data_IF_955760874025
#
_entry.id   IF_955760874025
#
_cell.length_a   1.000
_cell.length_b   1.000
_cell.length_c   1.000
_cell.angle_alpha   90.00
_cell.angle_beta   90.00
_cell.angle_gamma   90.00
#
_symmetry.space_group_name_H-M   'P 1'
#
loop_
_entity.id
_entity.type
_entity.pdbx_description
1 polymer ?
#
# COMPACT_ATOMS: atom_id res chain seq x y z
N UNK A 1 7.26 15.90 -20.14
CA UNK A 1 7.28 14.86 -19.04
C UNK A 1 6.20 14.76 -17.66
N UNK A 2 6.37 13.37 -17.87
CA UNK A 2 4.91 12.61 -16.87
C UNK A 2 5.29 13.71 -15.15
N UNK A 3 4.08 14.20 -14.73
CA UNK A 3 3.86 14.98 -13.66
C UNK A 3 4.15 14.12 -12.34
N UNK A 4 3.39 12.52 -13.25
CA UNK A 4 2.95 11.98 -11.83
C UNK A 4 3.98 11.21 -11.37
N UNK A 5 4.04 10.93 -9.78
CA UNK A 5 5.33 10.26 -9.30
C UNK A 5 4.39 9.00 -8.59
N UNK A 6 5.51 8.04 -7.84
CA UNK A 6 4.77 6.92 -6.99
C UNK A 6 5.91 6.92 -5.90
N UNK A 7 4.78 6.63 -4.39
CA UNK A 7 5.80 6.31 -3.11
C UNK A 7 5.29 5.39 -2.67
N UNK A 8 5.77 4.83 -2.22
CA UNK A 8 5.55 3.58 -1.25
C UNK A 8 5.98 3.64 0.22
N UNK A 9 5.30 3.03 1.02
CA UNK A 9 5.30 2.88 2.21
C UNK A 9 5.17 1.31 2.75
N UNK A 10 5.98 1.29 3.64
CA UNK A 10 5.96 -0.28 4.28
C UNK A 10 4.92 0.07 5.30
N UNK A 11 4.45 -0.69 6.25
CA UNK A 11 3.39 -0.42 7.12
C UNK A 11 3.29 -1.74 7.86
N UNK A 12 4.10 -1.22 9.23
CA UNK A 12 4.40 -2.64 10.03
C UNK A 12 3.42 -2.52 11.57
N UNK A 13 3.61 -3.45 12.59
CA UNK A 13 3.11 -3.03 14.20
C UNK A 13 3.14 -1.50 14.08
N UNK A 14 4.77 -1.25 14.25
CA UNK A 14 4.84 -0.28 15.35
C UNK A 14 6.12 1.00 14.27
N UNK A 15 6.12 0.76 13.16
CA UNK A 15 7.10 1.39 12.28
C UNK A 15 6.22 1.77 10.97
N UNK A 16 6.41 2.62 10.18
CA UNK A 16 6.05 3.03 9.18
C UNK A 16 7.80 3.25 8.14
N UNK A 17 7.64 3.16 7.09
CA UNK A 17 9.11 2.80 6.26
C UNK A 17 8.68 3.42 4.97
N UNK A 18 8.93 4.57 4.44
CA UNK A 18 9.50 4.85 3.66
C UNK A 18 10.11 4.13 2.25
N UNK A 19 10.04 3.62 1.13
CA UNK A 19 10.68 3.21 0.17
C UNK A 19 10.63 3.23 -0.94
N UNK A 20 11.77 3.40 -1.78
CA UNK A 20 11.93 4.41 -3.36
C UNK A 20 11.33 3.65 -4.39
N UNK A 21 11.12 4.14 -5.50
CA UNK A 21 10.69 3.73 -6.68
C UNK A 21 12.08 3.15 -7.34
N UNK A 22 13.27 3.73 -7.11
CA UNK A 22 14.02 3.17 -8.01
C UNK A 22 15.00 2.30 -6.93
N UNK A 23 14.60 1.95 -6.03
CA UNK A 23 15.42 0.69 -5.15
C UNK A 23 14.46 -0.28 -5.66
N UNK A 24 15.30 -1.37 -6.82
CA UNK A 24 15.17 -2.44 -6.86
C UNK A 24 15.14 -3.11 -5.87
N UNK A 25 14.22 -4.07 -5.61
CA UNK A 25 14.18 -5.66 -4.23
C UNK A 25 15.14 -5.75 -3.59
N UNK A 26 16.54 -4.76 -3.52
CA UNK A 26 17.70 -5.14 -3.26
C UNK A 26 17.77 -4.94 -1.43
N UNK A 27 17.39 -3.83 -0.89
CA UNK A 27 17.34 -4.04 0.45
C UNK A 27 16.95 -4.52 0.85
N UNK A 28 17.18 -5.82 1.90
CA UNK A 28 16.80 -6.42 2.93
C UNK A 28 16.53 -5.79 3.87
N UNK A 29 15.09 -6.28 4.64
CA UNK A 29 14.64 -5.66 5.71
C UNK A 29 15.22 -7.07 6.71
N UNK A 30 15.42 -7.75 7.68
CA UNK A 30 16.12 -8.75 8.01
C UNK A 30 15.09 -8.82 9.46
N UNK A 31 15.23 -7.73 10.18
CA UNK A 31 14.02 -7.51 11.23
C UNK A 31 12.40 -8.41 10.88
N UNK A 32 12.07 -8.66 9.24
CA UNK A 32 10.94 -8.82 8.79
C UNK A 32 11.06 -10.22 8.35
N UNK A 33 12.17 -10.93 8.24
CA UNK A 33 12.34 -11.89 8.11
C UNK A 33 11.08 -13.07 8.58
N UNK A 34 10.74 -13.87 7.02
CA UNK A 34 9.22 -14.56 7.25
C UNK A 34 7.99 -14.20 7.44
N UNK A 35 8.15 -12.37 8.01
CA UNK A 35 6.88 -11.99 8.00
C UNK A 35 5.89 -11.73 6.74
N UNK A 36 4.70 -10.81 7.01
CA UNK A 36 3.93 -10.28 6.33
C UNK A 36 3.75 -8.59 6.41
N UNK A 37 3.48 -8.07 5.48
CA UNK A 37 3.26 -6.31 6.23
C UNK A 37 2.63 -6.04 4.96
N UNK A 38 1.85 -4.80 5.23
CA UNK A 38 1.12 -4.04 4.22
C UNK A 38 1.71 -2.88 3.90
N UNK A 39 2.00 -2.73 2.34
CA UNK A 39 2.10 -1.64 1.69
C UNK A 39 1.41 -0.66 1.12
N UNK A 40 1.42 0.37 1.64
CA UNK A 40 0.67 1.46 1.02
C UNK A 40 1.36 2.21 -0.42
N UNK A 41 0.55 2.25 -1.46
CA UNK A 41 1.03 2.60 -2.59
C UNK A 41 0.84 4.00 -2.85
N UNK A 42 1.09 4.99 -3.35
CA UNK A 42 0.15 6.09 -3.56
C UNK A 42 0.95 6.52 -5.02
N UNK A 43 -0.06 7.29 -5.77
CA UNK A 43 0.38 7.75 -7.52
C UNK A 43 -0.06 9.13 -6.94
N UNK A 44 0.79 10.13 -7.64
CA UNK A 44 0.36 11.83 -6.87
C UNK A 44 0.64 12.39 -8.14
N UNK A 45 0.16 13.80 -8.19
CA UNK A 45 0.76 14.77 -9.02
C UNK A 45 2.04 15.26 -8.19
N UNK A 46 3.26 15.51 -8.74
CA UNK A 46 4.32 16.63 -8.36
C UNK A 46 4.01 18.23 -8.31
N UNK A 47 3.05 18.45 -8.03
CA UNK A 47 2.76 19.86 -7.87
C UNK A 47 2.69 20.87 -6.51
N UNK A 48 2.50 22.05 -6.42
CA UNK A 48 2.87 22.43 -4.87
C UNK A 48 1.72 23.23 -4.97
N UNK A 49 0.79 22.98 -3.85
CA UNK A 49 1.24 21.31 -2.87
C UNK A 49 0.53 19.98 -4.02
N UNK A 50 1.33 19.05 -3.80
CA UNK A 50 1.28 17.64 -4.01
C UNK A 50 0.02 17.36 -4.07
N UNK A 51 -0.69 16.73 -5.24
CA UNK A 51 -2.03 15.85 -5.15
C UNK A 51 -2.23 14.32 -5.82
N UNK A 52 -3.16 14.20 -5.01
CA UNK A 52 -3.37 12.64 -4.63
C UNK A 52 -3.87 12.20 -5.88
N UNK A 53 -3.57 11.11 -6.82
CA UNK A 53 -4.31 10.51 -7.75
C UNK A 53 -5.10 9.26 -7.43
N UNK A 54 -4.30 8.42 -7.00
CA UNK A 54 -5.05 7.25 -6.52
C UNK A 54 -3.63 6.71 -5.64
N UNK A 55 -4.43 5.76 -4.33
CA UNK A 55 -4.16 4.79 -3.37
C UNK A 55 -4.66 3.71 -3.63
N UNK A 56 -3.78 2.63 -2.92
CA UNK A 56 -3.85 1.48 -3.02
C UNK A 56 -3.41 0.74 -1.39
N UNK A 57 -3.58 -0.31 -0.84
CA UNK A 57 -2.86 -0.93 0.16
C UNK A 57 -2.79 -2.58 -0.49
N UNK A 58 -1.56 -2.97 -0.53
CA UNK A 58 -1.03 -4.71 -1.03
C UNK A 58 -0.48 -4.79 0.10
N UNK A 59 -0.65 -6.48 0.44
CA UNK A 59 -0.05 -7.52 1.19
C UNK A 59 1.33 -7.37 0.72
N UNK A 60 2.34 -7.31 1.39
CA UNK A 60 3.75 -8.01 1.24
C UNK A 60 4.04 -8.92 1.99
N UNK A 61 4.97 -9.87 1.29
CA UNK A 61 5.67 -10.85 2.17
C UNK A 61 7.68 -11.06 1.95
N UNK A 62 7.85 -11.28 3.28
CA UNK A 62 9.21 -11.05 3.22
C UNK A 62 9.89 -12.24 3.18
N UNK A 63 11.27 -13.00 2.13
CA UNK A 63 11.44 -13.83 2.73
C UNK A 63 12.58 -14.17 3.50
N UNK A 64 13.28 -15.04 3.94
CA UNK A 64 14.04 -15.15 4.68
C UNK A 64 14.89 -14.77 4.62
N UNK A 65 15.35 -13.74 3.70
CA UNK A 65 16.68 -12.88 3.40
C UNK A 65 15.81 -11.10 3.71
N UNK A 66 14.91 -11.19 4.20
CA UNK A 66 13.82 -9.92 4.49
C UNK A 66 13.78 -8.98 2.84
N UNK A 67 13.94 -9.68 2.13
CA UNK A 67 13.52 -9.41 0.70
C UNK A 67 12.11 -9.11 0.42
N UNK A 68 11.11 -8.23 0.30
CA UNK A 68 9.77 -8.28 0.12
C UNK A 68 9.71 -8.49 -1.63
N UNK A 69 8.16 -9.26 -1.27
CA UNK A 69 7.72 -9.32 -2.32
C UNK A 69 5.74 -9.26 -2.73
N UNK A 70 5.65 -8.76 -3.73
CA UNK A 70 3.75 -8.75 -3.38
C UNK A 70 3.29 -10.24 -3.35
N UNK A 71 2.46 -10.52 -2.18
CA UNK A 71 2.14 -11.76 -1.66
C UNK A 71 1.53 -12.61 -2.87
N UNK A 72 1.47 -13.47 -2.76
CA UNK A 72 0.45 -14.40 -3.65
C UNK A 72 -1.27 -14.01 -3.49
N UNK A 73 -1.35 -13.89 -1.91
CA UNK A 73 -3.11 -13.47 -1.83
C UNK A 73 -2.91 -12.28 -3.03
N UNK A 74 -1.96 -10.83 -3.02
CA UNK A 74 -2.47 -10.12 -3.67
C UNK A 74 -2.35 -9.99 -5.36
N UNK A 75 -1.50 -11.33 -5.46
CA UNK A 75 -1.55 -11.42 -6.97
C UNK A 75 -2.80 -12.18 -7.94
N UNK A 76 -3.53 -13.01 -6.63
CA UNK A 76 -4.74 -13.89 -7.04
C UNK A 76 -5.90 -12.75 -7.02
N UNK A 77 -5.73 -11.62 -5.81
CA UNK A 77 -6.52 -10.60 -6.47
C UNK A 77 -6.83 -9.59 -7.48
N UNK A 78 -5.24 -9.73 -8.06
CA UNK A 78 -5.09 -8.92 -8.96
C UNK A 78 -6.12 -9.63 -10.00
N UNK A 79 -5.59 -10.58 -10.38
CA UNK A 79 -6.25 -11.67 -11.24
C UNK A 79 -7.18 -11.78 -11.00
N UNK A 80 -8.52 -11.83 -10.09
CA UNK A 80 -9.46 -11.69 -10.01
C UNK A 80 -10.00 -10.43 -10.39
N UNK A 81 -9.37 -9.51 -9.85
CA UNK A 81 -10.56 -7.87 -10.55
C UNK A 81 -10.12 -7.78 -12.09
N UNK A 82 -9.26 -8.51 -12.55
CA UNK A 82 -9.35 -8.61 -14.02
C UNK A 82 -10.57 -9.71 -14.63
N UNK A 83 -10.23 -10.17 -14.17
CA UNK A 83 -11.33 -11.52 -14.39
C UNK A 83 -12.89 -11.30 -14.48
N UNK A 84 -13.01 -10.38 -13.65
CA UNK A 84 -14.30 -9.56 -13.12
C UNK A 84 -14.72 -8.50 -13.61
N UNK A 85 -14.19 -7.99 -14.52
CA UNK A 85 -13.78 -6.62 -15.31
C UNK A 85 -13.79 -7.04 -16.98
N UNK A 86 -13.77 -8.53 -17.24
CA UNK A 86 -13.61 -9.25 -18.33
C UNK A 86 -14.79 -10.46 -18.65
N UNK A 87 -14.82 -10.84 -17.19
CA UNK A 87 -16.34 -12.18 -17.68
C UNK A 87 -17.27 -10.93 -16.91
N UNK A 88 -18.62 -10.45 -17.44
CA UNK A 88 -20.18 -10.06 -16.66
C UNK A 88 -20.78 -10.61 -16.01
N UNK A 89 -20.40 -12.00 -15.52
CA UNK A 89 -20.59 -13.07 -14.60
C UNK A 89 -20.64 -12.98 -13.27
N UNK A 90 -21.20 -12.05 -12.36
CA UNK A 90 -20.86 -11.62 -11.16
C UNK A 90 -21.07 -12.83 -10.02
N UNK A 91 -21.63 -13.75 -10.30
CA UNK A 91 -22.27 -14.77 -9.55
C UNK A 91 -21.80 -15.38 -8.57
N UNK A 92 -20.19 -15.88 -8.64
CA UNK A 92 -19.63 -16.94 -8.86
C UNK A 92 -18.04 -16.05 -8.17
N UNK A 93 -17.68 -14.78 -8.11
CA UNK A 93 -16.96 -14.35 -7.04
C UNK A 93 -16.38 -14.31 -6.03
N UNK A 94 -15.72 -15.27 -5.26
CA UNK A 94 -15.24 -15.46 -3.69
C UNK A 94 -14.13 -13.76 -3.82
N UNK A 95 -14.57 -12.57 -3.33
CA UNK A 95 -14.67 -11.46 -2.67
C UNK A 95 -12.82 -11.50 -2.04
N UNK A 96 -11.79 -11.51 -2.25
CA UNK A 96 -10.71 -11.11 -1.94
C UNK A 96 -10.77 -10.42 -0.83
N UNK A 97 -10.69 -9.93 0.47
CA UNK A 97 -10.92 -8.58 1.12
C UNK A 97 -9.47 -7.57 0.73
N UNK A 98 -9.16 -6.53 0.64
CA UNK A 98 -8.67 -5.45 0.47
C UNK A 98 -7.48 -5.67 2.38
N UNK A 99 -6.36 -5.92 1.88
CA UNK A 99 -5.91 -5.27 3.69
C UNK A 99 -6.20 -4.60 4.26
N UNK A 100 -6.18 -4.65 5.13
CA UNK A 100 -6.96 -2.84 6.55
C UNK A 100 -5.36 -3.06 7.23
N UNK A 101 -5.25 -1.90 7.83
CA UNK A 101 -4.90 -2.17 9.10
C UNK A 101 -5.49 -1.32 10.07
N UNK A 102 -4.49 -1.60 11.61
CA UNK A 102 -5.03 -1.13 12.53
C UNK A 102 -5.40 0.09 13.09
N UNK A 103 -5.87 1.03 14.32
CA UNK A 103 -5.81 2.14 14.73
C UNK A 103 -4.82 2.78 14.84
N UNK A 104 -3.53 2.09 15.35
CA UNK A 104 -2.11 2.50 15.56
C UNK A 104 -1.29 3.06 14.89
N UNK A 105 -1.37 2.07 13.48
CA UNK A 105 -1.29 1.92 11.80
C UNK A 105 -1.79 3.18 11.32
N UNK A 106 -2.83 3.40 11.80
CA UNK A 106 -3.57 4.44 10.77
C UNK A 106 -3.00 5.96 11.13
N UNK A 107 -2.69 5.71 13.02
CA UNK A 107 -2.20 7.06 13.57
C UNK A 107 -0.78 7.17 12.76
N UNK A 108 0.21 6.41 13.11
CA UNK A 108 1.52 5.85 12.50
C UNK A 108 1.72 6.76 11.07
N UNK A 109 0.75 6.13 10.26
CA UNK A 109 0.79 6.49 8.79
C UNK A 109 0.15 8.32 8.95
N UNK A 110 -0.78 8.52 9.39
CA UNK A 110 -0.96 10.02 9.03
C UNK A 110 0.25 10.83 9.86
N UNK A 111 0.82 10.46 10.88
CA UNK A 111 2.37 11.45 11.12
C UNK A 111 2.84 11.58 10.53
N UNK A 112 3.00 10.13 9.56
CA UNK A 112 4.44 9.99 8.03
C UNK A 112 4.20 10.88 7.01
N UNK A 113 2.26 10.64 6.88
CA UNK A 113 2.20 11.36 5.18
C UNK A 113 1.80 13.11 5.42
N UNK A 114 1.64 13.15 6.77
CA UNK A 114 1.47 14.81 6.91
C UNK A 114 2.85 15.09 6.92
N UNK A 115 4.00 14.97 7.19
CA UNK A 115 5.22 15.05 7.60
C UNK A 115 5.50 15.34 6.03
N UNK A 116 5.53 14.34 5.41
CA UNK A 116 5.85 14.05 4.04
C UNK A 116 5.26 14.84 2.50
N UNK A 117 3.70 15.46 2.90
CA UNK A 117 3.36 15.88 1.78
C UNK A 117 2.11 17.31 2.43
N UNK A 118 1.75 17.02 4.01
CA UNK A 118 1.10 17.99 4.67
C UNK A 118 -0.36 17.51 5.18
N UNK A 119 -0.93 18.34 5.79
CA UNK A 119 -2.25 17.84 6.26
C UNK A 119 -3.52 17.61 5.07
N UNK A 120 -3.29 18.79 3.67
CA UNK A 120 -4.22 18.54 2.94
C UNK A 120 -4.18 17.41 1.96
N UNK A 121 -3.09 17.03 1.92
CA UNK A 121 -2.79 15.40 1.44
C UNK A 121 -3.40 14.44 2.07
N UNK A 122 -3.23 14.43 3.39
CA UNK A 122 -4.04 13.21 4.31
C UNK A 122 -5.24 13.26 3.88
N UNK A 123 -5.98 14.47 3.92
CA UNK A 123 -7.71 14.50 4.01
C UNK A 123 -7.77 14.21 2.76
N UNK A 124 -7.24 14.21 1.41
CA UNK A 124 -7.65 13.35 0.39
C UNK A 124 -7.60 11.65 0.51
N UNK A 125 -6.36 11.18 1.52
CA UNK A 125 -5.94 10.07 1.34
C UNK A 125 -6.70 9.09 2.51
N UNK A 126 -7.21 9.95 3.69
CA UNK A 126 -7.58 9.52 4.72
C UNK A 126 -8.49 8.29 4.61
N UNK A 127 -9.53 8.65 3.94
CA UNK A 127 -11.05 8.06 3.84
C UNK A 127 -10.55 6.15 3.06
N UNK A 128 -9.84 6.42 2.30
CA UNK A 128 -9.58 5.48 1.57
C UNK A 128 -8.66 4.22 2.20
N UNK A 129 -8.07 4.24 3.40
CA UNK A 129 -7.11 3.48 4.29
C UNK A 129 -8.31 2.92 4.91
N UNK A 130 -8.38 1.62 5.09
CA UNK A 130 -9.61 0.75 5.71
C UNK A 130 -8.75 0.14 7.01
N UNK A 131 -9.44 0.62 8.46
CA UNK A 131 -9.42 0.05 9.08
C UNK A 131 -9.65 -1.26 9.72
N UNK A 132 -9.07 -2.08 10.66
CA UNK A 132 -9.75 -3.15 10.97
C UNK A 132 -10.59 -2.51 12.63
N UNK A 133 -11.92 -2.84 12.73
CA UNK A 133 -12.76 -2.44 13.64
C UNK A 133 -12.84 -4.10 14.44
N UNK A 134 -11.86 -4.16 15.21
CA UNK A 134 -11.97 -5.23 16.28
C UNK A 134 -12.21 -3.93 18.03
#
# INVERSE_FOLDING_TARGET
MSNITIRFYIITENKIIRVGVDSDNKRPFPEFSGKTAVMLELFYFKTKPPSLLRSSLALIEFDTDGRWSISSVEEQRAIHKIGQVMNRSPEKVSFIPAPRINKNQKGLLKERIVKDFGIHFWNSLKNNILVYHW
#
